data_IF_467008753867
#
_entry.id   IF_467008753867
#
_cell.length_a   1.000
_cell.length_b   1.000
_cell.length_c   1.000
_cell.angle_alpha   90.00
_cell.angle_beta   90.00
_cell.angle_gamma   90.00
#
_symmetry.space_group_name_H-M   'P 1'
#
loop_
_entity.id
_entity.type
_entity.pdbx_description
1 polymer ?
#
# COMPACT_ATOMS: atom_id res chain seq x y z
N UNK A 1 -16.77 -62.42 -17.72
CA UNK A 1 -16.31 -60.99 -18.46
C UNK A 1 -16.58 -59.95 -17.73
N UNK A 2 -14.66 -59.53 -17.33
CA UNK A 2 -14.67 -57.95 -16.63
C UNK A 2 -13.89 -57.18 -17.83
N UNK A 3 -14.99 -56.07 -17.53
CA UNK A 3 -14.32 -54.65 -17.82
C UNK A 3 -13.21 -54.10 -17.64
N UNK A 4 -12.11 -54.19 -18.35
CA UNK A 4 -11.15 -52.84 -17.04
C UNK A 4 -11.66 -51.54 -17.97
N UNK A 5 -11.94 -51.24 -16.32
CA UNK A 5 -11.95 -49.65 -16.12
C UNK A 5 -10.98 -48.75 -15.69
N UNK A 6 -10.52 -47.72 -17.28
CA UNK A 6 -9.20 -47.35 -17.51
C UNK A 6 -9.66 -46.03 -16.49
N UNK A 7 -9.48 -46.03 -14.65
CA UNK A 7 -8.84 -44.71 -14.27
C UNK A 7 -8.02 -43.82 -14.60
N UNK A 8 -8.04 -43.16 -15.37
CA UNK A 8 -7.56 -41.62 -15.97
C UNK A 8 -6.90 -41.30 -14.57
N UNK A 9 -5.90 -41.08 -14.49
CA UNK A 9 -4.75 -40.64 -13.38
C UNK A 9 -5.13 -39.15 -13.53
N UNK A 10 -5.91 -38.12 -13.02
CA UNK A 10 -5.90 -36.80 -12.69
C UNK A 10 -5.18 -36.41 -11.88
N UNK A 11 -3.99 -36.05 -12.45
CA UNK A 11 -2.86 -36.04 -11.62
C UNK A 11 -3.52 -34.26 -11.05
N UNK A 12 -3.58 -34.32 -9.79
CA UNK A 12 -4.26 -32.73 -8.93
C UNK A 12 -3.06 -32.35 -8.94
N UNK A 13 -2.77 -31.38 -9.55
CA UNK A 13 -1.61 -30.31 -9.45
C UNK A 13 -1.98 -29.36 -8.21
N UNK A 14 -1.51 -30.14 -7.31
CA UNK A 14 -1.85 -29.17 -5.55
C UNK A 14 -0.27 -27.75 -5.89
N UNK A 15 -0.90 -26.59 -6.57
CA UNK A 15 -0.38 -25.79 -6.95
C UNK A 15 -0.51 -24.67 -5.54
N UNK A 16 0.43 -24.88 -4.80
CA UNK A 16 0.53 -24.28 -3.23
C UNK A 16 0.25 -23.22 -3.77
N UNK A 17 -0.31 -22.33 -3.26
CA UNK A 17 -0.20 -20.62 -3.68
C UNK A 17 0.58 -19.96 -2.65
N UNK A 18 1.45 -19.87 -2.72
CA UNK A 18 2.46 -18.60 -2.20
C UNK A 18 2.13 -17.38 -1.98
N UNK A 19 1.51 -17.46 -0.46
CA UNK A 19 0.97 -16.58 -0.02
C UNK A 19 2.30 -15.32 -0.54
N UNK A 20 1.61 -14.24 -1.23
CA UNK A 20 2.67 -13.50 -1.50
C UNK A 20 2.76 -12.69 0.34
N UNK A 21 4.52 -12.48 0.09
CA UNK A 21 4.88 -12.35 1.61
C UNK A 21 4.13 -10.79 2.21
N UNK A 22 3.88 -11.08 3.48
CA UNK A 22 3.69 -9.43 4.00
C UNK A 22 4.78 -8.63 3.75
N UNK A 23 5.03 -7.67 3.05
CA UNK A 23 5.95 -6.78 2.67
C UNK A 23 5.47 -5.83 4.06
N UNK A 24 6.34 -6.35 5.24
CA UNK A 24 6.85 -5.17 6.26
C UNK A 24 6.82 -3.90 5.85
N UNK A 25 5.80 -2.94 5.81
CA UNK A 25 5.94 -1.40 5.63
C UNK A 25 6.31 -1.50 6.23
N UNK A 26 7.99 -1.11 6.13
CA UNK A 26 8.98 -0.59 6.86
C UNK A 26 8.10 0.98 7.32
N UNK A 27 7.57 1.53 8.76
CA UNK A 27 7.19 2.73 8.99
C UNK A 27 6.98 3.62 8.48
N UNK A 28 6.73 4.52 7.41
CA UNK A 28 6.86 5.83 6.73
C UNK A 28 7.01 6.73 8.00
N UNK A 29 8.56 7.13 7.91
CA UNK A 29 8.96 8.31 8.84
C UNK A 29 7.87 9.14 8.68
N UNK A 30 7.83 9.68 10.08
CA UNK A 30 7.11 10.97 10.45
C UNK A 30 7.29 12.21 9.54
N UNK A 31 6.64 12.84 8.86
CA UNK A 31 6.69 13.78 7.95
C UNK A 31 5.90 15.11 8.15
N UNK A 32 6.77 16.05 8.64
CA UNK A 32 6.38 17.33 8.42
C UNK A 32 5.22 18.12 7.76
N UNK A 33 4.32 18.55 8.15
CA UNK A 33 3.73 19.62 7.03
C UNK A 33 4.45 20.49 6.24
N UNK A 34 5.76 21.17 6.52
CA UNK A 34 6.52 21.78 5.86
C UNK A 34 7.15 21.17 4.69
N UNK A 35 7.90 20.15 5.09
CA UNK A 35 8.51 18.91 4.18
C UNK A 35 7.60 18.53 2.92
N UNK A 36 6.37 17.60 3.80
CA UNK A 36 5.40 17.58 2.40
C UNK A 36 5.10 18.41 1.33
N UNK A 37 5.04 20.20 2.02
CA UNK A 37 5.19 21.40 1.09
C UNK A 37 6.70 21.55 -0.40
N UNK A 38 7.39 21.37 0.53
CA UNK A 38 8.39 21.34 -0.02
C UNK A 38 8.71 20.62 -1.02
N UNK A 39 8.47 19.54 -0.72
CA UNK A 39 8.98 18.23 -1.74
C UNK A 39 7.55 18.38 -2.69
N UNK A 40 6.49 18.94 -2.64
CA UNK A 40 5.37 19.31 -3.63
C UNK A 40 5.76 20.04 -4.73
N UNK A 41 6.29 21.60 -4.15
CA UNK A 41 7.03 22.48 -4.20
C UNK A 41 8.04 22.34 -5.65
N UNK A 42 9.15 21.65 -5.00
CA UNK A 42 10.14 21.19 -5.84
C UNK A 42 9.65 20.10 -7.18
N UNK A 43 8.83 19.55 -6.55
CA UNK A 43 8.06 18.59 -7.95
C UNK A 43 7.26 19.22 -9.12
N UNK A 44 6.12 19.92 -8.28
CA UNK A 44 5.32 20.37 -9.21
C UNK A 44 5.23 21.70 -9.63
N UNK A 45 6.37 22.64 -9.15
CA UNK A 45 6.53 24.26 -9.14
C UNK A 45 5.47 25.19 -9.17
N UNK A 46 4.18 24.11 -8.79
CA UNK A 46 3.04 25.17 -8.40
C UNK A 46 3.00 25.37 -6.98
N UNK A 47 2.88 26.70 -6.29
CA UNK A 47 2.73 27.37 -5.42
C UNK A 47 1.48 26.90 -4.55
N UNK A 48 -0.13 26.68 -5.33
CA UNK A 48 -1.41 25.91 -4.90
C UNK A 48 -1.28 24.69 -4.82
N UNK A 49 0.08 23.88 -5.48
CA UNK A 49 0.29 22.59 -5.00
C UNK A 49 0.46 22.39 -3.21
N UNK A 50 1.79 23.28 -3.44
CA UNK A 50 2.20 23.47 -2.02
C UNK A 50 1.47 23.04 -1.20
N UNK A 51 0.72 24.80 -1.00
CA UNK A 51 -0.56 24.81 0.02
C UNK A 51 -1.73 23.99 0.02
N UNK A 52 -1.81 23.21 -0.70
CA UNK A 52 -2.74 22.24 -0.79
C UNK A 52 -1.99 20.94 0.28
N UNK A 53 -1.14 20.63 -0.28
CA UNK A 53 0.33 19.53 0.38
C UNK A 53 0.14 19.68 1.78
N UNK A 54 0.02 20.65 2.18
CA UNK A 54 0.42 21.65 3.06
C UNK A 54 -0.75 21.72 4.49
N UNK A 55 -1.74 21.75 3.67
CA UNK A 55 -2.49 21.82 4.65
C UNK A 55 -3.18 20.16 5.20
N UNK A 56 -3.03 19.37 3.72
CA UNK A 56 -3.55 18.20 4.04
C UNK A 56 -2.48 17.14 4.84
N UNK A 57 -1.13 17.60 4.88
CA UNK A 57 -0.17 16.83 6.18
C UNK A 57 -0.49 17.62 6.99
N UNK A 58 -0.36 18.60 7.72
CA UNK A 58 -1.07 19.02 9.09
C UNK A 58 -2.11 18.36 9.52
N UNK A 59 -3.53 18.64 9.03
CA UNK A 59 -4.59 18.08 9.33
C UNK A 59 -4.45 16.24 9.32
N UNK A 60 -3.47 15.99 8.65
CA UNK A 60 -3.17 14.31 9.19
C UNK A 60 -2.20 13.99 10.28
N UNK A 61 -1.15 15.16 10.38
CA UNK A 61 -0.38 15.23 11.86
C UNK A 61 -1.41 15.43 12.93
N UNK A 62 -2.10 16.69 12.81
CA UNK A 62 -3.05 16.97 13.64
C UNK A 62 -3.98 15.60 14.65
N UNK A 63 -4.65 14.63 13.43
CA UNK A 63 -5.15 13.60 13.77
C UNK A 63 -4.48 12.86 14.16
N UNK A 64 -3.14 12.39 13.71
CA UNK A 64 -2.08 11.70 14.30
C UNK A 64 -1.89 11.63 16.12
N UNK A 65 -1.93 13.13 16.20
CA UNK A 65 -1.53 13.82 18.08
C UNK A 65 -2.58 13.60 18.72
N UNK A 66 -3.79 14.27 18.32
CA UNK A 66 -5.33 14.41 18.79
C UNK A 66 -6.27 13.45 18.89
N UNK A 67 -6.35 13.06 17.91
CA UNK A 67 -7.22 12.38 17.45
C UNK A 67 -8.20 12.76 16.53
N UNK A 68 -9.36 12.32 16.23
CA UNK A 68 -10.36 12.65 15.46
C UNK A 68 -10.92 13.96 15.93
N UNK A 69 -10.26 15.36 15.08
CA UNK A 69 -11.23 16.67 14.52
C UNK A 69 -11.74 16.66 13.51
#
# INVERSE_FOLDING_TARGET
MATKRFIKNCRRNSKTRKVGGKHSKSGKKWITAIEAAQKTLKKTNSLQAAKSSLRKQALYNARKLFGSI
#
